data_IF_105562459401
#
_entry.id   IF_105562459401
#
_cell.length_a   1.000
_cell.length_b   1.000
_cell.length_c   1.000
_cell.angle_alpha   90.00
_cell.angle_beta   90.00
_cell.angle_gamma   90.00
#
_symmetry.space_group_name_H-M   'P 1'
#
loop_
_entity.id
_entity.type
_entity.pdbx_description
1 polymer ?
#
# COMPACT_ATOMS: atom_id res chain seq x y z
N UNK A 1 -12.75 18.48 4.64
CA UNK A 1 -12.13 17.82 4.96
C UNK A 1 -12.44 16.10 4.70
N UNK A 2 -10.87 16.04 4.39
CA UNK A 2 -10.83 14.59 3.29
C UNK A 2 -10.55 13.25 4.19
N UNK A 3 -10.32 12.43 3.33
CA UNK A 3 -10.10 11.41 3.60
C UNK A 3 -9.76 10.53 2.18
N UNK A 4 -8.43 9.83 2.14
CA UNK A 4 -8.06 9.15 1.33
C UNK A 4 -7.77 7.52 1.48
N UNK A 5 -7.92 6.89 0.89
CA UNK A 5 -7.31 5.40 0.47
C UNK A 5 -5.88 5.15 -0.24
N UNK A 6 -5.01 4.62 1.00
CA UNK A 6 -3.56 4.49 0.61
C UNK A 6 -3.31 2.84 0.01
N UNK A 7 -3.24 2.50 -0.64
CA UNK A 7 -3.01 1.51 -1.80
C UNK A 7 -1.21 1.30 -1.98
N UNK A 8 -1.24 0.27 -1.24
CA UNK A 8 0.35 -0.67 -1.09
C UNK A 8 0.36 -1.75 -1.96
N UNK A 9 1.27 -1.70 -2.89
CA UNK A 9 1.56 -2.91 -3.57
C UNK A 9 2.80 -3.30 -4.10
N UNK A 10 3.51 -4.36 -2.88
CA UNK A 10 4.76 -4.70 -2.20
C UNK A 10 4.92 -6.55 -2.25
N UNK A 11 5.82 -7.04 -2.46
CA UNK A 11 6.65 -8.00 -2.61
C UNK A 11 7.03 -8.38 -1.53
N UNK A 12 7.12 -7.03 -0.58
CA UNK A 12 8.03 -7.09 0.51
C UNK A 12 7.15 -7.89 1.85
N UNK A 13 7.59 -8.86 2.67
CA UNK A 13 6.57 -9.56 3.70
C UNK A 13 7.11 -8.99 4.85
N UNK A 14 7.12 -7.61 5.63
CA UNK A 14 7.32 -7.18 6.36
C UNK A 14 6.36 -6.77 6.84
N UNK A 15 4.43 -7.09 6.98
CA UNK A 15 3.58 -6.69 7.35
C UNK A 15 3.15 -6.19 8.81
N UNK A 16 3.89 -7.38 9.38
CA UNK A 16 3.61 -7.56 11.14
C UNK A 16 4.73 -5.97 11.36
N UNK A 17 5.64 -5.94 10.88
CA UNK A 17 6.57 -4.32 11.76
C UNK A 17 5.21 -3.40 11.18
N UNK A 18 5.26 -3.26 9.69
CA UNK A 18 4.25 -2.31 9.19
C UNK A 18 2.91 -2.44 9.86
N UNK A 19 2.14 -2.87 10.50
CA UNK A 19 1.25 -2.70 11.59
C UNK A 19 1.29 -2.18 12.55
N UNK A 20 2.17 -2.68 13.37
CA UNK A 20 2.98 -2.41 14.23
C UNK A 20 3.04 -0.51 14.44
N UNK A 21 3.68 -0.19 12.83
CA UNK A 21 3.98 1.30 12.70
C UNK A 21 2.94 1.82 13.27
N UNK A 22 1.72 1.76 12.15
CA UNK A 22 0.76 2.10 11.50
C UNK A 22 -0.27 1.74 12.56
N UNK A 23 -0.27 1.30 13.84
CA UNK A 23 -1.27 1.15 14.83
C UNK A 23 -0.25 2.20 15.72
N UNK A 24 0.62 2.51 15.80
CA UNK A 24 0.82 3.54 16.94
C UNK A 24 0.52 5.06 16.20
N UNK A 25 0.45 4.77 15.10
CA UNK A 25 0.18 6.41 14.88
C UNK A 25 -1.44 6.51 14.57
N UNK A 26 -2.37 5.91 15.23
CA UNK A 26 -4.44 5.46 14.71
C UNK A 26 -4.32 5.19 13.72
N UNK A 27 -3.54 4.31 13.13
CA UNK A 27 -4.52 3.97 11.83
C UNK A 27 -5.49 2.63 12.60
N UNK A 28 -6.86 2.78 12.16
CA UNK A 28 -7.26 1.76 12.95
C UNK A 28 -7.80 0.18 12.07
N UNK A 29 -7.11 0.24 10.51
CA UNK A 29 -7.40 -0.74 10.18
C UNK A 29 -7.27 -0.80 8.97
N UNK A 30 -6.25 -1.83 8.56
CA UNK A 30 -5.71 -2.47 7.52
C UNK A 30 -6.41 -4.15 6.82
N UNK A 31 -6.60 -3.66 5.23
CA UNK A 31 -7.33 -4.98 5.02
C UNK A 31 -5.79 -5.17 3.87
N UNK A 32 -5.42 -6.56 3.80
CA UNK A 32 -4.53 -7.06 3.02
C UNK A 32 -5.30 -8.03 2.40
N UNK A 33 -4.41 -7.87 1.11
CA UNK A 33 -4.87 -8.65 -0.40
C UNK A 33 -3.68 -9.31 -0.50
N UNK A 34 -3.70 -10.45 -0.95
CA UNK A 34 -2.38 -11.33 -2.10
C UNK A 34 -3.18 -10.86 -3.77
N UNK A 35 -2.47 -10.57 -4.34
CA UNK A 35 -2.12 -10.40 -5.68
C UNK A 35 -1.16 -10.70 -6.61
N UNK A 36 -1.49 -10.79 -7.78
CA UNK A 36 -0.51 -11.05 -9.02
C UNK A 36 -0.47 -10.22 -9.74
N UNK A 37 0.80 -9.66 -9.46
CA UNK A 37 1.50 -8.75 -10.10
C UNK A 37 2.41 -8.46 -11.31
N UNK A 38 2.23 -8.13 -12.41
CA UNK A 38 2.57 -7.83 -13.90
C UNK A 38 3.34 -6.99 -13.86
N UNK A 39 4.60 -6.94 -14.51
CA UNK A 39 5.64 -6.09 -14.60
C UNK A 39 6.94 -6.15 -15.19
N UNK A 40 7.58 -5.47 -15.81
CA UNK A 40 9.48 -5.73 -15.96
C UNK A 40 10.19 -5.00 -15.18
N UNK A 41 10.62 -5.84 -14.95
CA UNK A 41 11.91 -5.41 -13.64
C UNK A 41 13.61 -4.99 -14.21
N UNK A 42 12.59 -3.82 -14.64
CA UNK A 42 13.83 -2.93 -15.23
C UNK A 42 15.10 -3.06 -14.19
N UNK A 43 16.33 -2.16 -14.63
CA UNK A 43 17.51 -2.33 -14.03
C UNK A 43 17.69 -3.47 -13.27
N UNK A 44 17.60 -5.16 -13.28
CA UNK A 44 17.97 -5.94 -13.00
C UNK A 44 19.13 -6.77 -14.17
N UNK A 45 19.87 -7.31 -13.60
CA UNK A 45 21.04 -7.85 -14.57
C UNK A 45 20.42 -8.84 -15.45
N UNK A 46 19.42 -9.66 -14.87
CA UNK A 46 19.19 -10.85 -15.66
C UNK A 46 17.65 -9.79 -16.74
N UNK A 47 17.00 -9.16 -16.83
CA UNK A 47 16.40 -8.32 -17.42
C UNK A 47 17.50 -7.77 -18.56
N UNK A 48 18.69 -7.32 -18.45
CA UNK A 48 19.49 -6.88 -19.30
C UNK A 48 19.75 -7.82 -20.52
N UNK A 49 20.26 -9.21 -19.64
CA UNK A 49 20.98 -9.71 -20.10
C UNK A 49 20.26 -11.00 -21.08
N UNK A 50 18.68 -11.01 -20.47
CA UNK A 50 17.82 -11.81 -21.70
C UNK A 50 17.23 -10.65 -22.34
N UNK A 51 17.32 -9.43 -22.55
CA UNK A 51 16.50 -8.41 -22.89
C UNK A 51 14.84 -8.82 -22.92
N UNK A 52 14.71 -9.43 -22.53
CA UNK A 52 13.19 -10.15 -22.13
C UNK A 52 12.73 -8.64 -21.88
N UNK A 53 11.47 -8.61 -22.63
CA UNK A 53 10.33 -7.30 -22.49
C UNK A 53 9.39 -7.78 -21.69
N UNK A 54 8.72 -8.98 -22.18
CA UNK A 54 7.76 -9.40 -21.87
C UNK A 54 7.44 -9.34 -19.47
N UNK A 55 6.26 -8.96 -19.52
CA UNK A 55 5.67 -8.44 -17.89
C UNK A 55 5.76 -9.99 -17.48
N UNK A 56 6.58 -9.87 -16.21
CA UNK A 56 5.94 -11.37 -15.63
C UNK A 56 5.27 -11.41 -14.66
N UNK A 57 4.51 -12.63 -14.32
CA UNK A 57 3.64 -12.52 -13.60
C UNK A 57 3.84 -13.11 -11.76
N UNK A 58 3.94 -11.99 -11.03
CA UNK A 58 5.20 -12.11 -9.60
C UNK A 58 3.87 -12.16 -8.35
N UNK A 59 4.18 -12.98 -7.57
CA UNK A 59 2.83 -13.01 -6.17
C UNK A 59 3.06 -11.33 -5.86
N UNK A 60 2.16 -10.82 -5.39
CA UNK A 60 2.35 -9.31 -4.33
C UNK A 60 1.49 -9.39 -3.43
N UNK A 61 1.16 -8.24 -2.54
CA UNK A 61 0.53 -8.10 -1.21
C UNK A 61 -0.36 -6.77 -1.82
N UNK A 62 -1.38 -6.38 -1.39
CA UNK A 62 -1.55 -5.58 -1.77
C UNK A 62 -2.52 -4.82 -0.27
N UNK A 63 -1.80 -3.79 -0.29
CA UNK A 63 -2.60 -3.17 1.22
C UNK A 63 -3.41 -2.28 1.33
N UNK A 64 -4.52 -1.84 1.92
CA UNK A 64 -5.33 -1.22 1.75
C UNK A 64 -5.72 -0.06 3.03
N UNK A 65 -5.51 1.23 3.07
CA UNK A 65 -5.88 1.63 4.48
C UNK A 65 -6.31 2.93 4.31
N UNK A 66 -7.32 3.55 4.78
CA UNK A 66 -8.00 4.22 4.77
C UNK A 66 -7.62 5.47 6.22
N UNK A 67 -7.19 6.77 5.48
CA UNK A 67 -6.83 7.89 6.48
C UNK A 67 -7.44 8.86 6.44
N UNK A 68 -7.51 9.66 7.14
CA UNK A 68 -7.78 11.17 7.10
C UNK A 68 -6.45 12.27 6.47
N UNK A 69 -6.63 12.87 5.48
CA UNK A 69 -5.69 13.62 4.54
C UNK A 69 -4.59 14.56 5.31
N UNK A 70 -4.94 14.65 6.58
CA UNK A 70 -4.25 15.46 7.31
C UNK A 70 -2.59 14.28 7.74
N UNK A 71 -3.33 12.55 7.89
CA UNK A 71 -2.25 11.68 8.46
C UNK A 71 -1.78 11.27 7.30
N UNK A 72 -1.89 11.44 5.70
CA UNK A 72 -1.19 10.86 5.01
C UNK A 72 -0.12 11.51 4.82
N UNK A 73 0.77 12.28 5.28
CA UNK A 73 2.61 12.25 4.96
C UNK A 73 2.73 11.65 5.94
N UNK A 74 2.25 11.78 7.20
CA UNK A 74 3.11 10.51 7.70
C UNK A 74 2.87 8.89 7.56
N UNK A 75 1.65 8.89 7.60
CA UNK A 75 1.32 7.43 6.94
C UNK A 75 2.61 7.12 5.90
N UNK A 76 2.66 7.56 4.51
CA UNK A 76 2.89 7.93 3.29
C UNK A 76 4.90 7.36 4.20
N UNK A 77 5.16 8.33 4.82
CA UNK A 77 6.92 7.84 5.52
C UNK A 77 7.03 6.72 6.02
N UNK A 78 5.92 6.24 7.17
CA UNK A 78 6.20 5.39 7.72
C UNK A 78 6.07 3.91 6.97
N UNK A 79 5.10 3.90 5.68
CA UNK A 79 5.25 2.67 4.84
C UNK A 79 6.78 2.77 4.09
N UNK A 80 6.86 4.07 3.86
CA UNK A 80 8.34 3.93 2.65
C UNK A 80 9.56 3.47 3.78
N UNK A 81 9.71 3.95 5.30
CA UNK A 81 10.45 3.75 5.94
C UNK A 81 10.31 2.14 6.51
N UNK A 82 9.20 1.56 6.09
CA UNK A 82 9.45 0.40 7.00
C UNK A 82 9.27 -0.64 5.63
N UNK A 83 8.65 -0.52 4.12
CA UNK A 83 9.23 -1.11 3.51
C UNK A 83 10.29 -1.37 2.55
N UNK A 84 11.08 0.02 2.75
CA UNK A 84 12.00 0.27 2.02
C UNK A 84 13.34 -0.62 2.20
N UNK A 85 14.01 -1.09 1.69
CA UNK A 85 15.34 -2.19 0.98
C UNK A 85 16.12 -1.53 -0.03
N UNK A 86 15.36 -0.74 -1.08
CA UNK A 86 16.67 -0.09 -1.74
C UNK A 86 16.78 -1.37 -3.20
N UNK A 87 16.10 -2.45 -2.63
CA UNK A 87 15.45 -3.10 -4.12
C UNK A 87 14.69 -3.56 -4.72
N UNK A 88 14.60 -4.06 -5.76
CA UNK A 88 13.29 -4.04 -6.82
C UNK A 88 12.38 -4.96 -6.18
N UNK A 89 10.81 -4.63 -5.95
CA UNK A 89 9.92 -5.16 -5.16
C UNK A 89 9.94 -4.37 -4.03
N UNK A 90 10.30 -2.98 -3.66
CA UNK A 90 10.44 -2.51 -2.65
C UNK A 90 8.57 -1.63 -2.69
N UNK A 91 8.01 -1.83 -3.85
CA UNK A 91 6.82 -1.20 -4.30
C UNK A 91 6.17 -0.12 -4.77
N UNK A 92 5.28 0.20 -4.85
CA UNK A 92 4.41 1.51 -5.27
C UNK A 92 3.33 1.53 -3.94
N UNK A 93 3.20 3.03 -3.70
CA UNK A 93 2.01 3.78 -2.92
C UNK A 93 1.44 4.34 -3.83
N UNK A 94 -0.18 4.19 -3.50
CA UNK A 94 -1.12 4.86 -4.59
C UNK A 94 -1.88 5.79 -3.48
N UNK A 95 -2.16 6.72 -3.70
CA UNK A 95 -3.22 8.05 -2.61
C UNK A 95 -4.25 7.98 -3.63
N UNK A 96 -5.67 7.70 -3.09
CA UNK A 96 -6.94 7.94 -4.28
C UNK A 96 -7.63 8.33 -2.97
N UNK A 97 -8.03 9.90 -3.69
CA UNK A 97 -8.45 10.34 -2.73
C UNK A 97 -10.34 9.80 -2.66
N UNK A 98 -11.44 9.73 -1.64
CA UNK A 98 -12.23 9.16 -1.31
C UNK A 98 -13.63 10.29 -1.54
N UNK A 99 -14.54 9.71 -2.21
CA UNK A 99 -15.67 10.72 -2.23
C UNK A 99 -16.47 10.69 -1.15
N UNK A 100 -16.46 9.36 -0.17
CA UNK A 100 -17.12 8.97 0.82
C UNK A 100 -17.24 7.59 1.42
N UNK A 101 -17.27 7.43 3.00
CA UNK A 101 -17.24 6.25 3.32
C UNK A 101 -18.27 5.81 4.13
N UNK A 102 -19.09 5.17 4.01
CA UNK A 102 -20.27 4.29 4.76
C UNK A 102 -19.86 2.77 5.57
N UNK A 103 -20.35 3.18 6.96
CA UNK A 103 -20.15 1.75 7.40
C UNK A 103 -21.95 1.25 7.56
N UNK A 104 -21.35 -0.34 7.14
CA UNK A 104 -23.16 -0.72 6.47
C UNK A 104 -23.06 -1.34 7.83
N UNK A 105 -22.98 -1.70 9.39
CA UNK A 105 -22.92 -1.75 10.27
C UNK A 105 -24.37 -0.72 10.88
N UNK A 106 -23.66 0.26 10.80
CA UNK A 106 -24.39 1.32 11.59
C UNK A 106 -24.78 2.83 10.44
N UNK A 107 -24.73 2.50 8.86
CA UNK A 107 -25.13 3.31 8.50
C UNK A 107 -24.43 4.73 8.48
N UNK A 108 -23.69 5.26 9.22
CA UNK A 108 -22.14 5.93 9.64
C UNK A 108 -21.83 6.55 8.15
N UNK A 109 -21.46 7.53 8.00
CA UNK A 109 -20.99 8.42 6.66
C UNK A 109 -20.01 8.70 7.18
N UNK A 110 -18.79 9.32 6.62
CA UNK A 110 -17.43 10.11 6.57
C UNK A 110 -16.66 10.15 7.62
N UNK A 111 -16.39 10.70 8.09
CA UNK A 111 -15.28 10.31 9.55
C UNK A 111 -15.98 9.71 10.44
N UNK A 112 -17.30 9.92 10.50
CA UNK A 112 -17.68 9.18 11.56
C UNK A 112 -17.69 7.34 11.24
N UNK A 113 -17.42 6.84 9.86
CA UNK A 113 -17.16 5.86 9.41
C UNK A 113 -15.75 4.84 9.65
N UNK A 114 -14.84 6.43 10.00
CA UNK A 114 -13.39 5.20 9.65
C UNK A 114 -12.98 4.50 11.00
#
# INVERSE_FOLDING_TARGET
>A
MGFSQIEVVTSMNRLQNLKAALSKLGVSGMTVVQAIGCGVQKGTFEYEAEQNKEMELLPKQMILIVVKDELIDVVDETIKKELYTGHIGDGKIFIVPLTNIIRVRTGEEGEDAL
#
